data_IF_504017794799
#
_entry.id   IF_504017794799
#
_cell.length_a   1.000
_cell.length_b   1.000
_cell.length_c   1.000
_cell.angle_alpha   90.00
_cell.angle_beta   90.00
_cell.angle_gamma   90.00
#
_symmetry.space_group_name_H-M   'P 1'
#
loop_
_entity.id
_entity.type
_entity.pdbx_description
1 polymer ?
#
# COMPACT_ATOMS: atom_id res chain seq x y z
N UNK A 1 11.34 23.63 52.06
CA UNK A 1 11.36 23.38 50.23
C UNK A 1 11.77 22.53 49.91
N UNK A 2 11.42 21.45 49.15
CA UNK A 2 12.08 20.35 48.49
C UNK A 2 12.03 20.47 47.03
N UNK A 3 13.11 20.79 46.33
CA UNK A 3 12.99 20.83 45.01
C UNK A 3 13.10 19.55 44.60
N UNK A 4 12.12 19.04 43.06
CA UNK A 4 12.25 17.96 42.40
C UNK A 4 13.31 17.86 42.06
N UNK A 5 14.21 17.38 42.16
CA UNK A 5 15.38 16.20 41.14
C UNK A 5 15.06 16.41 40.08
N UNK A 6 15.83 16.68 38.36
CA UNK A 6 15.91 16.56 37.39
C UNK A 6 15.26 15.16 36.60
N UNK A 7 15.23 14.29 37.69
CA UNK A 7 14.78 12.73 37.59
C UNK A 7 13.43 12.16 37.62
N UNK A 8 12.63 13.17 38.42
CA UNK A 8 11.14 13.14 38.62
C UNK A 8 10.34 13.55 37.07
N UNK A 9 11.05 14.38 36.62
CA UNK A 9 10.44 15.10 35.27
C UNK A 9 10.34 13.91 34.06
N UNK A 10 11.76 13.08 34.28
CA UNK A 10 12.13 12.80 32.82
C UNK A 10 10.68 11.24 33.51
N UNK A 11 10.75 10.74 34.04
CA UNK A 11 9.59 9.99 34.41
C UNK A 11 8.19 9.82 33.81
N UNK A 12 7.77 11.07 33.80
CA UNK A 12 6.72 12.23 33.02
C UNK A 12 6.77 11.45 31.40
N UNK A 13 7.91 11.23 30.94
CA UNK A 13 8.03 11.35 29.69
C UNK A 13 8.46 10.26 29.13
N UNK A 14 7.87 9.19 29.85
CA UNK A 14 7.53 7.34 28.91
C UNK A 14 6.46 6.85 29.08
N UNK A 15 5.22 7.41 28.34
CA UNK A 15 4.23 6.66 28.10
C UNK A 15 4.70 5.50 27.25
N UNK A 16 5.29 4.32 27.54
CA UNK A 16 5.24 3.11 27.19
C UNK A 16 4.16 2.97 26.16
N UNK A 17 3.92 3.51 24.80
CA UNK A 17 3.21 3.22 23.75
C UNK A 17 2.84 1.34 23.63
N UNK A 18 2.33 1.02 24.70
CA UNK A 18 2.54 -0.38 24.19
C UNK A 18 1.81 -0.41 22.64
N UNK A 19 2.62 -1.67 21.96
CA UNK A 19 2.62 -1.64 20.41
C UNK A 19 1.11 -1.28 19.99
N UNK A 20 0.71 -0.35 19.26
CA UNK A 20 -0.40 0.20 18.86
C UNK A 20 -0.06 -0.78 17.33
N UNK A 21 -0.99 -2.05 17.08
CA UNK A 21 -1.00 -2.45 15.75
C UNK A 21 -1.42 -1.19 15.17
N UNK A 22 -0.63 -0.56 14.16
CA UNK A 22 -1.12 0.99 13.43
C UNK A 22 -2.16 0.63 12.35
N UNK A 23 -3.93 0.97 13.38
CA UNK A 23 -5.05 0.84 12.57
C UNK A 23 -4.79 2.12 11.85
N UNK A 24 -4.50 2.27 10.35
CA UNK A 24 -4.80 3.40 9.51
C UNK A 24 -6.00 3.64 9.72
N UNK A 25 -5.73 5.24 10.09
CA UNK A 25 -7.39 6.03 10.65
C UNK A 25 -8.06 6.59 9.56
N UNK A 26 -7.67 6.73 8.21
CA UNK A 26 -8.39 7.12 6.96
C UNK A 26 -7.88 6.02 5.73
N UNK A 27 -8.48 6.49 4.68
CA UNK A 27 -8.65 5.82 3.38
C UNK A 27 -6.90 5.67 3.06
N UNK A 28 -6.37 6.71 3.16
CA UNK A 28 -5.48 6.85 2.57
C UNK A 28 -4.17 6.67 2.73
N UNK A 29 -3.96 6.37 4.89
CA UNK A 29 -3.43 5.62 5.32
C UNK A 29 -3.80 4.11 4.96
N UNK A 30 -4.82 3.55 4.67
CA UNK A 30 -4.99 2.07 4.54
C UNK A 30 -4.75 2.20 3.02
N UNK A 31 -4.71 2.68 1.96
CA UNK A 31 -4.10 2.59 0.79
C UNK A 31 -2.90 2.56 0.62
N UNK A 32 -2.10 3.49 1.47
CA UNK A 32 -0.63 3.61 1.85
C UNK A 32 -0.15 2.48 2.23
N UNK A 33 -0.60 2.25 3.37
CA UNK A 33 -0.44 0.45 4.31
C UNK A 33 -0.40 -0.47 3.00
N UNK A 34 -1.39 -0.42 2.28
CA UNK A 34 -2.01 -1.63 1.40
C UNK A 34 -0.37 -1.45 0.24
N UNK A 35 -0.03 -0.46 0.21
CA UNK A 35 0.72 -0.45 -0.81
C UNK A 35 2.41 -0.89 -0.18
N UNK A 36 2.35 -0.68 0.72
CA UNK A 36 3.99 -0.62 1.78
C UNK A 36 3.93 -2.55 1.53
N UNK A 37 2.92 -3.35 2.10
CA UNK A 37 2.59 -4.03 2.27
C UNK A 37 2.94 -5.17 0.66
N UNK A 38 2.60 -4.50 -0.22
CA UNK A 38 2.46 -5.09 -1.84
C UNK A 38 4.00 -5.08 -2.17
N UNK A 39 4.88 -3.90 -1.37
CA UNK A 39 6.03 -3.97 -2.22
C UNK A 39 7.06 -4.77 -1.08
N UNK A 40 6.88 -5.01 0.11
CA UNK A 40 7.24 -5.99 1.22
C UNK A 40 7.45 -7.52 0.33
N UNK A 41 6.12 -7.49 -0.13
CA UNK A 41 5.94 -9.17 -0.77
C UNK A 41 6.36 -9.39 -1.51
N UNK A 42 6.73 -8.47 -2.56
CA UNK A 42 7.31 -8.38 -3.77
C UNK A 42 8.84 -8.05 -3.61
N UNK A 43 9.55 -7.85 -2.73
CA UNK A 43 10.65 -7.97 -2.44
C UNK A 43 11.03 -9.57 -1.97
N UNK A 44 10.49 -9.59 -1.31
CA UNK A 44 10.04 -11.17 -0.58
C UNK A 44 10.32 -12.64 -1.91
N UNK A 45 9.69 -12.08 -2.94
CA UNK A 45 8.80 -12.85 -4.16
C UNK A 45 10.15 -12.79 -5.06
N UNK A 46 11.15 -11.50 -4.98
CA UNK A 46 12.12 -11.87 -5.88
C UNK A 46 11.59 -11.43 -7.18
N UNK A 47 11.05 -11.24 -7.74
CA UNK A 47 10.56 -10.22 -9.43
C UNK A 47 11.48 -9.21 -9.42
N UNK A 48 12.02 -8.73 -10.98
CA UNK A 48 12.70 -8.31 -11.50
C UNK A 48 11.50 -7.07 -11.89
N UNK A 49 10.15 -7.09 -12.51
CA UNK A 49 9.73 -6.33 -13.05
C UNK A 49 8.44 -6.41 -12.27
N UNK A 50 8.11 -5.13 -11.82
CA UNK A 50 6.95 -4.98 -10.96
C UNK A 50 5.74 -3.52 -11.42
N UNK A 51 4.49 -3.92 -11.57
CA UNK A 51 3.63 -2.93 -11.75
C UNK A 51 2.51 -2.95 -11.09
N UNK A 52 2.51 -2.01 -9.67
CA UNK A 52 1.61 -1.61 -8.75
C UNK A 52 0.79 -1.30 -8.59
N UNK A 53 -0.44 -1.65 -8.98
CA UNK A 53 -1.49 -0.75 -9.16
C UNK A 53 -2.79 -0.40 -8.18
N UNK A 54 -3.14 0.53 -8.05
CA UNK A 54 -3.71 1.58 -6.89
C UNK A 54 -4.69 2.06 -7.58
N UNK A 55 -6.22 2.34 -6.36
CA UNK A 55 -7.19 2.95 -7.39
C UNK A 55 -7.08 4.69 -6.70
N UNK A 56 -6.21 4.82 -6.17
CA UNK A 56 -5.85 6.42 -5.03
C UNK A 56 -4.83 7.42 -6.06
N UNK A 57 -5.31 7.72 -6.92
CA UNK A 57 -4.63 8.71 -7.93
C UNK A 57 -3.74 9.64 -7.17
N UNK A 58 -4.10 10.25 -5.74
CA UNK A 58 -3.64 11.16 -4.81
C UNK A 58 -2.23 10.76 -4.30
N UNK A 59 -2.61 9.03 -3.82
CA UNK A 59 -1.53 8.68 -3.09
C UNK A 59 -0.57 7.64 -4.48
N UNK A 60 -0.46 7.93 -5.76
CA UNK A 60 -0.13 7.38 -7.01
C UNK A 60 1.11 8.76 -7.27
N UNK A 61 0.07 10.29 -6.97
CA UNK A 61 0.48 11.15 -7.83
C UNK A 61 2.02 11.38 -6.36
N UNK A 62 1.37 11.36 -5.13
CA UNK A 62 2.55 11.53 -3.75
C UNK A 62 3.92 10.39 -3.95
N UNK A 63 3.94 9.25 -4.10
CA UNK A 63 4.61 8.62 -4.51
C UNK A 63 5.70 9.32 -5.74
N UNK A 64 5.40 10.06 -6.58
CA UNK A 64 5.72 10.30 -7.26
C UNK A 64 6.20 12.18 -7.12
N UNK A 65 5.90 12.15 -5.70
CA UNK A 65 6.47 13.54 -5.37
C UNK A 65 5.26 14.64 -5.74
N UNK A 66 4.42 14.47 -5.71
CA UNK A 66 3.30 15.58 -5.66
C UNK A 66 2.45 15.43 -3.87
N UNK A 67 2.90 15.66 -2.94
CA UNK A 67 2.18 15.63 -1.89
C UNK A 67 1.60 16.51 -1.44
N UNK A 68 0.81 16.95 -2.84
CA UNK A 68 -0.69 18.10 -2.06
C UNK A 68 -2.29 17.30 -2.07
N UNK A 69 -2.76 17.67 -0.70
CA UNK A 69 -3.83 17.39 0.04
C UNK A 69 -3.39 16.28 0.84
N UNK A 70 -1.68 15.60 0.95
CA UNK A 70 -2.11 14.74 1.55
C UNK A 70 -2.09 15.00 3.23
N UNK A 71 -2.16 13.78 4.46
CA UNK A 71 -2.12 14.37 5.67
C UNK A 71 -0.68 13.66 6.45
N UNK A 72 -0.23 14.69 7.11
CA UNK A 72 1.20 14.48 7.81
C UNK A 72 1.53 12.70 8.32
N UNK A 73 0.50 12.46 8.56
CA UNK A 73 0.28 10.72 9.12
C UNK A 73 0.67 9.63 7.62
N UNK A 74 -0.32 10.23 6.87
CA UNK A 74 0.18 9.45 5.31
C UNK A 74 1.13 9.70 4.49
N UNK A 75 2.07 10.53 4.59
CA UNK A 75 3.15 11.00 3.86
C UNK A 75 4.66 10.18 5.08
N UNK A 76 4.63 9.75 6.25
CA UNK A 76 5.23 9.03 6.66
C UNK A 76 5.30 7.51 5.94
N UNK A 77 4.33 7.20 5.67
CA UNK A 77 3.71 6.13 5.16
C UNK A 77 4.38 5.93 2.97
N UNK A 78 4.35 7.06 2.88
CA UNK A 78 4.58 7.71 1.69
C UNK A 78 6.32 7.47 1.51
N UNK A 79 6.50 8.61 2.73
CA UNK A 79 8.63 8.00 2.77
C UNK A 79 8.90 6.59 2.86
N UNK A 80 8.22 5.99 3.51
CA UNK A 80 8.50 4.42 3.68
C UNK A 80 8.69 3.43 2.21
N UNK A 81 7.37 3.74 1.58
CA UNK A 81 7.05 3.37 0.17
C UNK A 81 8.35 4.40 -0.48
N UNK A 82 8.60 4.93 -0.73
CA UNK A 82 9.82 5.76 -1.39
C UNK A 82 10.88 5.06 -1.49
N UNK A 83 11.57 4.75 0.06
CA UNK A 83 12.49 4.12 0.30
C UNK A 83 12.90 2.64 -0.20
N UNK A 84 11.06 2.43 -0.12
CA UNK A 84 11.18 1.00 -0.63
C UNK A 84 11.52 0.42 -1.99
N UNK A 85 10.60 1.39 -2.54
CA UNK A 85 11.28 1.29 -4.36
C UNK A 85 12.54 1.96 -4.66
N UNK A 86 13.01 2.70 -4.27
CA UNK A 86 14.64 3.38 -4.39
C UNK A 86 15.48 2.01 -3.92
N UNK A 87 15.27 1.19 -3.18
CA UNK A 87 16.21 -0.10 -2.58
C UNK A 87 15.47 -1.16 -3.54
N UNK A 88 14.42 -1.21 -4.11
CA UNK A 88 14.44 -2.38 -5.52
C UNK A 88 15.09 -1.76 -6.89
N UNK A 89 14.88 -0.42 -6.89
CA UNK A 89 15.31 -0.45 -8.09
C UNK A 89 17.25 -0.05 -7.96
N UNK A 90 17.57 0.21 -6.90
CA UNK A 90 19.55 0.18 -6.85
C UNK A 90 19.99 -1.50 -6.66
N UNK A 91 18.35 -2.40 -6.40
CA UNK A 91 18.98 -3.92 -6.76
C UNK A 91 18.51 -4.10 -8.47
N UNK A 92 18.58 -3.06 -9.32
CA UNK A 92 18.54 -3.01 -10.80
C UNK A 92 17.29 -3.96 -10.75
N UNK A 93 15.78 -3.25 -9.69
CA UNK A 93 14.46 -4.35 -10.16
C UNK A 93 13.62 -2.95 -10.93
N UNK A 94 12.87 -3.24 -11.63
CA UNK A 94 11.96 -2.13 -12.17
C UNK A 94 10.23 -2.32 -11.58
N UNK A 95 10.30 -0.86 -10.75
CA UNK A 95 8.58 -1.07 -10.14
C UNK A 95 8.41 0.31 -10.74
N UNK A 96 6.78 -0.12 -11.26
CA UNK A 96 6.36 1.26 -11.50
C UNK A 96 4.65 1.14 -10.83
N UNK A 97 4.85 2.21 -10.24
CA UNK A 97 3.32 2.44 -9.09
C UNK A 97 2.02 3.48 -10.22
N UNK A 98 1.22 2.58 -10.39
CA UNK A 98 -0.01 3.40 -11.63
C UNK A 98 -1.31 3.01 -11.42
N UNK A 99 -1.82 4.06 -11.61
CA UNK A 99 -3.88 4.32 -10.79
C UNK A 99 -4.22 3.14 -11.71
N UNK A 100 -4.93 2.45 -11.06
CA UNK A 100 -6.38 1.58 -11.82
C UNK A 100 -7.50 2.37 -11.39
N UNK A 101 -8.28 1.44 -12.59
CA UNK A 101 -9.94 1.69 -12.55
C UNK A 101 -10.24 0.73 -11.06
N UNK A 102 -11.14 1.83 -10.24
CA UNK A 102 -11.97 0.53 -8.83
C UNK A 102 -12.52 -0.80 -9.48
N UNK A 103 -12.99 -0.35 -10.74
CA UNK A 103 -13.82 -1.94 -11.27
C UNK A 103 -12.33 -2.78 -11.42
N UNK A 104 -11.12 -2.44 -11.86
CA UNK A 104 -10.25 -3.27 -11.73
C UNK A 104 -9.61 -4.13 -10.38
N UNK A 105 -9.71 -3.64 -9.37
CA UNK A 105 -8.87 -3.52 -8.26
C UNK A 105 -10.23 -4.04 -6.98
N UNK A 106 -11.37 -4.88 -7.50
CA UNK A 106 -12.34 -5.45 -6.82
C UNK A 106 -11.64 -6.46 -5.81
N UNK A 107 -10.45 -7.58 -5.84
CA UNK A 107 -9.73 -8.76 -5.49
C UNK A 107 -9.04 -7.80 -4.22
N UNK A 108 -8.58 -6.77 -4.61
CA UNK A 108 -7.60 -5.71 -3.34
C UNK A 108 -9.05 -5.10 -2.43
N UNK A 109 -9.77 -4.55 -2.78
CA UNK A 109 -11.59 -4.31 -1.80
C UNK A 109 -11.90 -5.16 -1.01
N UNK A 110 -12.15 -6.33 -1.85
CA UNK A 110 -12.76 -7.85 -1.54
C UNK A 110 -11.72 -8.22 0.54
N UNK A 111 -10.35 -8.35 -0.10
CA UNK A 111 -9.44 -8.68 0.82
C UNK A 111 -9.54 -7.47 2.16
N UNK A 112 -9.00 -5.98 1.72
CA UNK A 112 -9.27 -5.49 2.85
C UNK A 112 -10.75 -5.30 3.53
N UNK A 113 -11.46 -5.40 2.63
CA UNK A 113 -12.86 -5.84 3.91
C UNK A 113 -13.23 -6.60 4.79
N UNK A 114 -12.45 -7.71 3.56
CA UNK A 114 -12.64 -9.11 5.41
C UNK A 114 -11.26 -8.51 6.03
N UNK A 115 -10.47 -8.61 5.69
CA UNK A 115 -9.38 -8.17 6.88
C UNK A 115 -10.02 -7.46 7.98
N UNK A 116 -10.83 -6.27 7.39
CA UNK A 116 -11.31 -5.04 8.73
C UNK A 116 -12.48 -5.81 9.37
N UNK A 117 -13.31 -6.86 8.61
CA UNK A 117 -14.51 -7.80 9.69
C UNK A 117 -14.22 -8.91 9.95
N UNK A 118 -12.49 -9.41 10.06
CA UNK A 118 -12.25 -10.21 10.77
C UNK A 118 -10.93 -9.99 11.76
N UNK A 119 -11.00 -10.75 12.69
CA UNK A 119 -9.78 -9.88 13.89
C UNK A 119 -8.68 -10.95 13.42
N UNK A 120 -8.24 -12.41 13.16
CA UNK A 120 -7.53 -12.78 12.24
C UNK A 120 -8.08 -13.44 11.25
N UNK A 121 -6.97 -13.22 10.46
CA UNK A 121 -7.18 -13.81 8.84
C UNK A 121 -6.11 -15.26 8.87
N UNK A 122 -6.81 -16.49 9.16
CA UNK A 122 -5.96 -17.86 8.90
C UNK A 122 -5.76 -18.36 7.50
N UNK A 123 -4.84 -17.64 7.01
CA UNK A 123 -4.46 -18.00 5.43
C UNK A 123 -3.22 -19.07 5.44
N UNK A 124 -4.28 -20.23 5.53
CA UNK A 124 -4.12 -22.25 5.18
C UNK A 124 -3.09 -22.29 4.04
N UNK A 125 -2.75 -21.48 3.28
CA UNK A 125 -1.82 -21.20 2.12
C UNK A 125 -2.49 -21.33 0.84
N UNK A 126 -3.59 -20.85 0.71
CA UNK A 126 -4.33 -21.52 -0.72
C UNK A 126 -5.61 -19.82 -0.26
N UNK A 127 -5.62 -19.08 -1.61
CA UNK A 127 -6.40 -17.78 -1.60
C UNK A 127 -7.41 -18.28 -1.08
N UNK A 128 -8.52 -17.34 -0.39
CA UNK A 128 -9.77 -17.78 0.05
C UNK A 128 -11.07 -18.01 -1.61
N UNK A 129 -12.05 -18.95 -1.24
CA UNK A 129 -12.88 -19.23 -2.17
C UNK A 129 -13.52 -17.96 -2.96
N UNK A 130 -13.76 -16.68 -1.89
CA UNK A 130 -14.91 -15.48 -2.19
C UNK A 130 -13.27 -14.66 -3.65
N UNK A 131 -12.39 -15.10 -3.29
CA UNK A 131 -11.53 -14.24 -4.18
C UNK A 131 -11.15 -14.83 -5.73
N UNK A 132 -11.94 -16.02 -5.70
CA UNK A 132 -11.68 -16.52 -7.53
C UNK A 132 -13.12 -15.78 -8.14
N UNK A 133 -13.84 -15.44 -7.98
CA UNK A 133 -14.69 -14.96 -8.67
C UNK A 133 -14.03 -13.12 -9.04
N UNK A 134 -13.88 -12.98 -7.86
CA UNK A 134 -13.18 -11.12 -8.05
C UNK A 134 -11.93 -11.01 -8.63
N UNK A 135 -10.64 -12.25 -8.58
CA UNK A 135 -10.06 -11.92 -10.04
C UNK A 135 -10.16 -12.49 -11.24
N UNK A 136 -11.25 -13.66 -11.03
CA UNK A 136 -11.59 -13.64 -12.76
C UNK A 136 -12.20 -12.18 -13.51
N UNK A 137 -12.51 -11.52 -12.65
CA UNK A 137 -13.50 -10.58 -13.02
C UNK A 137 -12.24 -9.24 -13.16
N UNK A 138 -11.28 -9.30 -12.47
CA UNK A 138 -10.39 -8.02 -12.25
C UNK A 138 -9.45 -8.25 -13.43
N UNK A 139 -9.22 -9.52 -13.73
CA UNK A 139 -8.25 -10.02 -14.66
C UNK A 139 -8.94 -9.89 -16.18
N UNK A 140 -10.10 -10.03 -16.29
CA UNK A 140 -10.70 -9.76 -17.50
C UNK A 140 -10.75 -8.39 -18.00
N UNK A 141 -11.15 -7.25 -16.89
CA UNK A 141 -11.48 -6.03 -17.20
C UNK A 141 -9.66 -5.37 -17.12
N UNK A 142 -8.67 -5.75 -16.98
CA UNK A 142 -7.20 -5.39 -16.88
C UNK A 142 -6.91 -5.90 -18.18
N UNK A 143 -7.26 -6.74 -19.06
CA UNK A 143 -6.58 -7.12 -20.44
C UNK A 143 -7.66 -6.51 -21.37
N UNK A 144 -8.71 -6.34 -21.02
CA UNK A 144 -9.46 -5.37 -21.99
C UNK A 144 -8.97 -3.82 -21.86
N UNK A 145 -8.74 -2.89 -20.66
CA UNK A 145 -8.05 -2.12 -20.57
C UNK A 145 -6.78 -1.86 -21.18
N UNK A 146 -5.84 -3.10 -21.57
CA UNK A 146 -4.58 -3.37 -21.95
C UNK A 146 -5.08 -3.06 -23.56
N UNK A 147 -6.04 -3.64 -24.27
CA UNK A 147 -7.06 -3.69 -25.84
C UNK A 147 -6.78 -2.37 -26.13
N UNK A 148 -7.90 -1.65 -25.33
CA UNK A 148 -8.25 -0.10 -25.25
C UNK A 148 -7.29 0.41 -25.34
N UNK A 149 -6.00 0.42 -24.74
CA UNK A 149 -5.04 1.32 -24.93
C UNK A 149 -3.97 1.56 -25.63
N UNK A 150 -3.98 0.15 -26.52
CA UNK A 150 -3.23 -0.39 -27.78
C UNK A 150 -3.83 0.55 -28.79
N UNK A 151 -5.26 0.48 -28.90
CA UNK A 151 -6.05 0.36 -29.83
C UNK A 151 -6.32 2.40 -30.13
N UNK A 152 -5.77 2.85 -29.15
CA UNK A 152 -5.71 4.42 -29.07
C UNK A 152 -4.51 5.59 -29.09
N UNK A 153 -3.05 4.38 -28.87
CA UNK A 153 -2.22 4.53 -29.58
C UNK A 153 -1.10 3.59 -30.40
N UNK A 154 -1.48 3.15 -31.44
CA UNK A 154 -0.90 2.34 -32.01
C UNK A 154 0.31 2.18 -32.69
N UNK A 155 1.14 3.58 -32.24
CA UNK A 155 2.48 3.97 -32.54
C UNK A 155 3.53 4.57 -31.69
N UNK A 156 4.08 3.62 -30.33
CA UNK A 156 4.53 4.11 -28.93
C UNK A 156 5.55 2.95 -28.95
N UNK A 157 6.14 2.55 -29.57
CA UNK A 157 7.31 1.69 -29.29
C UNK A 157 8.03 2.27 -31.32
#
# INVERSE_FOLDING_TARGET
MKFATYRDMENKLCRETRWKGYRAQNQDEMDAQAMLEALNWTKQLGYNNMQIKGKTARLTKAVKGDYNTISWTTLTRIEEIKNCIEDLQDSNKNVVVINCYKEANKAATALANTANATVTLNYSGYPPSFLFETLSSDRFLALKTISRTNDMYPNSI
#
